data_IF_275525776465
#
_entry.id   IF_275525776465
#
_cell.length_a   1.000
_cell.length_b   1.000
_cell.length_c   1.000
_cell.angle_alpha   90.00
_cell.angle_beta   90.00
_cell.angle_gamma   90.00
#
_symmetry.space_group_name_H-M   'P 1'
#
loop_
_entity.id
_entity.type
_entity.pdbx_description
1 polymer ?
#
# COMPACT_ATOMS: atom_id res chain seq x y z
N UNK A 1 12.06 -43.73 -23.26
CA UNK A 1 12.82 -43.79 -21.97
C UNK A 1 13.14 -42.45 -21.63
N UNK A 2 12.67 -42.36 -20.61
CA UNK A 2 12.67 -41.22 -19.61
C UNK A 2 13.47 -40.85 -19.24
N UNK A 3 14.59 -39.21 -19.29
CA UNK A 3 16.13 -39.32 -19.25
C UNK A 3 15.48 -38.53 -17.84
N UNK A 4 16.31 -39.32 -16.31
CA UNK A 4 16.09 -39.04 -15.16
C UNK A 4 17.70 -37.62 -15.37
N UNK A 5 17.01 -37.14 -14.73
CA UNK A 5 18.09 -36.36 -14.69
C UNK A 5 18.29 -35.74 -13.37
N UNK A 6 19.42 -36.62 -12.39
CA UNK A 6 19.67 -36.02 -11.60
C UNK A 6 20.40 -34.63 -10.90
N UNK A 7 19.79 -34.14 -10.78
CA UNK A 7 20.58 -32.22 -9.57
C UNK A 7 21.13 -32.63 -8.53
N UNK A 8 22.83 -32.00 -8.72
CA UNK A 8 23.08 -31.80 -6.80
C UNK A 8 22.34 -31.26 -6.24
N UNK A 9 22.87 -30.94 -4.70
CA UNK A 9 22.75 -30.18 -3.65
C UNK A 9 22.22 -28.70 -4.05
N UNK A 10 23.39 -28.66 -4.61
CA UNK A 10 23.47 -26.81 -4.95
C UNK A 10 22.58 -26.14 -5.58
N UNK A 11 22.32 -27.42 -6.65
CA UNK A 11 21.41 -26.93 -7.89
C UNK A 11 19.70 -26.85 -7.31
N UNK A 12 19.42 -28.00 -6.64
CA UNK A 12 18.50 -28.50 -5.68
C UNK A 12 18.28 -27.19 -4.81
N UNK A 13 18.73 -26.66 -3.72
CA UNK A 13 18.66 -25.26 -3.11
C UNK A 13 19.28 -24.21 -3.94
N UNK A 14 19.82 -23.64 -5.19
CA UNK A 14 19.56 -22.83 -5.80
C UNK A 14 17.68 -22.18 -6.34
N UNK A 15 17.42 -23.66 -7.14
CA UNK A 15 15.65 -24.05 -7.33
C UNK A 15 14.89 -23.34 -6.65
N UNK A 16 15.13 -24.50 -5.73
CA UNK A 16 14.25 -23.87 -4.21
C UNK A 16 14.39 -21.95 -3.65
N UNK A 17 15.12 -21.70 -3.92
CA UNK A 17 15.19 -20.22 -3.50
C UNK A 17 14.84 -19.79 -4.61
N UNK A 18 14.77 -19.36 -5.69
CA UNK A 18 14.14 -18.97 -7.28
C UNK A 18 12.64 -19.18 -6.83
N UNK A 19 12.50 -20.60 -6.53
CA UNK A 19 11.03 -20.70 -6.66
C UNK A 19 10.17 -20.01 -5.04
N UNK A 20 11.09 -19.81 -3.83
CA UNK A 20 10.81 -18.69 -2.50
C UNK A 20 10.66 -17.00 -3.20
N UNK A 21 11.26 -16.70 -3.79
CA UNK A 21 11.24 -15.24 -4.63
C UNK A 21 10.06 -15.23 -5.19
N UNK A 22 10.14 -16.15 -5.79
CA UNK A 22 8.74 -15.67 -7.40
C UNK A 22 7.59 -16.16 -6.45
N UNK A 23 7.26 -17.01 -5.21
CA UNK A 23 6.37 -16.79 -5.00
C UNK A 23 6.13 -16.04 -3.52
N UNK A 24 7.10 -15.34 -3.47
CA UNK A 24 7.57 -13.73 -2.33
C UNK A 24 6.61 -12.73 -3.60
N UNK A 25 6.95 -12.99 -4.41
CA UNK A 25 6.88 -11.80 -5.63
C UNK A 25 5.23 -12.11 -5.65
N UNK A 26 4.88 -12.81 -6.01
CA UNK A 26 3.35 -13.58 -6.39
C UNK A 26 2.60 -13.10 -5.30
N UNK A 27 2.73 -12.99 -3.85
CA UNK A 27 2.10 -12.42 -2.80
C UNK A 27 2.03 -11.00 -2.82
N UNK A 28 3.27 -10.90 -3.13
CA UNK A 28 3.14 -8.83 -3.09
C UNK A 28 2.84 -8.53 -3.98
N UNK A 29 2.16 -9.26 -5.11
CA UNK A 29 1.54 -8.92 -6.51
C UNK A 29 0.30 -8.90 -6.31
N UNK A 30 -0.54 -10.28 -5.38
CA UNK A 30 -1.86 -10.51 -4.99
C UNK A 30 -2.27 -9.55 -4.00
N UNK A 31 -1.73 -9.03 -3.05
CA UNK A 31 -2.08 -8.26 -2.31
C UNK A 31 -1.99 -7.01 -2.75
N UNK A 32 -1.67 -6.33 -3.67
CA UNK A 32 -1.53 -5.16 -4.33
C UNK A 32 -3.18 -4.95 -5.50
N UNK A 33 -3.20 -6.13 -6.02
CA UNK A 33 -4.47 -6.39 -6.85
C UNK A 33 -5.20 -6.72 -6.05
N UNK A 34 -5.48 -6.91 -4.65
CA UNK A 34 -6.75 -7.00 -3.91
C UNK A 34 -7.13 -5.63 -3.24
N UNK A 35 -5.73 -5.00 -3.27
CA UNK A 35 -5.77 -3.35 -2.59
C UNK A 35 -6.53 -2.66 -4.34
N UNK A 36 -6.23 -2.94 -5.18
CA UNK A 36 -6.49 -2.19 -6.64
C UNK A 36 -8.07 -2.55 -6.65
N UNK A 37 -8.44 -3.86 -6.26
CA UNK A 37 -9.91 -4.27 -6.61
C UNK A 37 -10.71 -3.36 -5.03
N UNK A 38 -10.30 -3.89 -4.09
CA UNK A 38 -10.75 -2.64 -3.27
C UNK A 38 -11.19 -1.61 -3.49
N UNK A 39 -10.43 -0.77 -4.17
CA UNK A 39 -10.92 0.74 -5.21
C UNK A 39 -11.20 0.31 -6.56
N UNK A 40 -11.50 -0.53 -7.23
CA UNK A 40 -12.09 -0.48 -8.32
C UNK A 40 -13.40 -0.34 -8.68
N UNK A 41 -14.50 -0.01 -7.63
CA UNK A 41 -16.00 0.47 -7.00
C UNK A 41 -15.64 2.03 -7.37
N UNK A 42 -14.57 2.42 -6.61
CA UNK A 42 -14.30 3.84 -6.54
C UNK A 42 -13.82 4.46 -8.33
N UNK A 43 -13.02 3.60 -8.82
CA UNK A 43 -12.29 3.72 -10.13
C UNK A 43 -13.53 4.13 -11.55
N UNK A 44 -14.03 3.17 -11.36
CA UNK A 44 -15.60 2.16 -12.30
C UNK A 44 -16.33 3.29 -12.48
N UNK A 45 -16.30 4.37 -11.75
CA UNK A 45 -17.23 5.93 -11.64
C UNK A 45 -16.92 6.83 -12.19
N UNK A 46 -15.30 6.50 -13.17
CA UNK A 46 -14.98 7.63 -14.22
C UNK A 46 -14.43 8.76 -14.16
N UNK A 47 -12.99 8.21 -13.29
CA UNK A 47 -11.96 8.80 -13.02
C UNK A 47 -10.79 9.33 -14.08
N UNK A 48 -10.55 9.73 -15.12
CA UNK A 48 -9.54 10.03 -15.82
C UNK A 48 -8.23 9.93 -15.13
N UNK A 49 -7.41 9.97 -15.34
CA UNK A 49 -5.60 10.09 -15.51
C UNK A 49 -5.15 11.24 -13.59
N UNK A 50 -5.76 12.21 -13.70
CA UNK A 50 -5.70 13.25 -12.69
C UNK A 50 -6.10 12.75 -11.28
N UNK A 51 -7.14 11.82 -11.43
CA UNK A 51 -8.10 11.26 -10.20
C UNK A 51 -7.53 10.17 -9.79
N UNK A 52 -6.06 9.29 -9.92
CA UNK A 52 -5.22 8.71 -9.42
C UNK A 52 -4.21 9.51 -8.33
N UNK A 53 -3.71 11.23 -8.65
CA UNK A 53 -3.33 12.01 -7.75
C UNK A 53 -3.65 12.15 -7.37
N UNK A 54 -5.18 12.87 -7.51
CA UNK A 54 -6.34 12.83 -6.16
C UNK A 54 -6.12 11.86 -5.02
N UNK A 55 -6.61 10.33 -5.51
CA UNK A 55 -7.11 9.51 -4.90
C UNK A 55 -5.79 9.20 -3.55
N UNK A 56 -4.35 9.68 -4.20
CA UNK A 56 -3.08 9.27 -3.59
C UNK A 56 -2.83 10.08 -2.42
N UNK A 57 -3.39 11.64 -2.67
CA UNK A 57 -3.62 12.88 -1.72
C UNK A 57 -5.11 12.45 -1.05
N UNK A 58 -6.07 12.01 -1.25
CA UNK A 58 -7.23 11.79 -0.53
C UNK A 58 -6.82 10.43 0.34
N UNK A 59 -5.72 9.30 0.16
CA UNK A 59 -5.57 8.26 1.12
C UNK A 59 -4.37 9.01 2.16
N UNK A 60 -3.92 9.83 1.90
CA UNK A 60 -2.80 10.93 2.64
C UNK A 60 -3.88 11.57 3.19
N UNK A 61 -4.70 12.34 3.08
CA UNK A 61 -5.70 12.96 4.05
C UNK A 61 -6.42 12.47 5.00
N UNK A 62 -6.85 11.37 4.05
CA UNK A 62 -7.73 10.47 5.39
C UNK A 62 -7.04 9.82 6.30
N UNK A 63 -5.62 9.24 6.00
CA UNK A 63 -4.78 8.55 7.01
C UNK A 63 -4.38 9.58 8.22
N UNK A 64 -4.22 11.24 7.61
CA UNK A 64 -4.34 12.31 8.51
C UNK A 64 -4.78 12.70 9.07
N UNK A 65 -6.54 12.63 8.76
CA UNK A 65 -7.80 12.92 9.59
C UNK A 65 -7.69 11.92 10.57
N UNK A 66 -7.51 10.56 10.14
CA UNK A 66 -7.72 9.50 11.61
C UNK A 66 -6.87 9.45 12.73
N UNK A 67 -5.35 10.27 12.72
CA UNK A 67 -3.81 10.33 13.35
C UNK A 67 -4.83 11.78 14.10
N UNK A 68 -5.68 12.64 13.55
CA UNK A 68 -5.96 13.79 14.24
C UNK A 68 -7.62 13.16 15.03
N UNK A 69 -8.03 12.36 14.66
CA UNK A 69 -9.14 12.08 15.05
C UNK A 69 -10.51 12.99 14.74
N UNK A 70 -10.20 13.72 13.39
CA UNK A 70 -11.14 14.59 12.63
C UNK A 70 -11.72 13.94 11.38
N UNK A 71 -13.25 14.48 11.56
CA UNK A 71 -14.21 14.34 10.72
C UNK A 71 -14.78 14.91 9.46
N UNK A 72 -14.08 16.06 9.12
CA UNK A 72 -13.98 16.91 8.42
C UNK A 72 -12.40 17.74 7.89
N UNK A 73 -11.80 18.01 6.80
CA UNK A 73 -10.94 19.09 6.86
C UNK A 73 -10.71 20.05 7.52
N UNK A 74 -12.30 20.83 7.70
CA UNK A 74 -12.22 22.39 8.53
C UNK A 74 -12.03 21.57 9.92
N UNK A 75 -12.19 20.56 10.55
CA UNK A 75 -11.83 20.45 11.90
C UNK A 75 -10.52 19.55 11.83
N UNK A 76 -9.73 18.81 10.73
CA UNK A 76 -8.43 18.35 10.98
C UNK A 76 -7.89 19.58 10.93
N UNK A 77 -7.93 21.04 10.29
CA UNK A 77 -7.07 22.17 10.36
C UNK A 77 -7.33 23.19 11.39
N UNK A 78 -8.38 22.93 12.15
CA UNK A 78 -8.80 23.27 13.55
C UNK A 78 -7.51 22.80 14.54
N UNK A 79 -7.90 21.53 14.70
CA UNK A 79 -7.20 20.18 15.26
C UNK A 79 -5.39 19.97 15.22
N UNK A 80 -5.03 20.51 14.00
CA UNK A 80 -3.46 20.62 13.59
C UNK A 80 -2.91 22.31 14.25
N UNK A 81 -3.72 23.52 14.15
CA UNK A 81 -3.78 24.55 14.66
C UNK A 81 -3.45 24.88 16.21
N UNK A 82 -4.80 23.53 16.63
CA UNK A 82 -4.29 23.37 18.25
C UNK A 82 -2.89 22.82 18.95
N UNK A 83 -2.95 21.61 17.98
CA UNK A 83 -1.53 21.30 18.09
C UNK A 83 -0.53 22.15 18.04
N UNK A 84 -0.41 22.81 17.13
CA UNK A 84 1.02 23.50 17.36
C UNK A 84 1.14 24.43 17.88
N UNK A 85 -0.23 25.19 18.85
CA UNK A 85 0.09 25.90 19.56
C UNK A 85 0.40 25.07 20.55
N UNK A 86 0.09 24.10 20.90
CA UNK A 86 0.81 23.44 22.56
C UNK A 86 1.81 22.95 22.20
N UNK A 87 2.50 22.35 20.97
CA UNK A 87 4.00 22.51 20.76
C UNK A 87 4.58 23.86 21.21
N UNK A 88 4.38 24.57 21.02
CA UNK A 88 4.77 26.24 20.98
C UNK A 88 4.86 26.68 22.58
N UNK A 89 3.88 26.52 22.90
CA UNK A 89 3.58 26.51 24.36
C UNK A 89 4.14 25.48 25.55
N UNK A 90 4.69 24.77 25.33
CA UNK A 90 5.54 23.93 26.00
C UNK A 90 7.12 24.15 25.96
N UNK A 91 7.57 24.80 26.51
CA UNK A 91 9.02 24.97 26.59
C UNK A 91 10.16 23.52 26.91
#
# INVERSE_FOLDING_TARGET
MGKVVFYDEQHVAEMQSRIDAVVAELRRKEDRIQVLERLRPHWAQGYTSDSRAAQTATAALDQLWQILGANSQTDAVQKLRSLVTEIRSYP
#
